data_IF_886295851112
#
_entry.id   IF_886295851112
#
_cell.length_a   1.000
_cell.length_b   1.000
_cell.length_c   1.000
_cell.angle_alpha   90.00
_cell.angle_beta   90.00
_cell.angle_gamma   90.00
#
_symmetry.space_group_name_H-M   'P 1'
#
loop_
_entity.id
_entity.type
_entity.pdbx_description
1 polymer ?
#
# COMPACT_ATOMS: atom_id res chain seq x y z
N UNK A 1 -16.42 -3.28 -2.10
CA UNK A 1 -16.40 -2.80 -0.55
C UNK A 1 -14.74 -4.01 -0.62
N UNK A 2 -13.50 -3.76 -1.17
CA UNK A 2 -12.19 -4.29 -1.21
C UNK A 2 -11.58 -4.38 0.10
N UNK A 3 -11.35 -5.42 0.88
CA UNK A 3 -10.54 -5.20 1.77
C UNK A 3 -8.31 -6.01 1.22
N UNK A 4 -7.57 -4.97 1.57
CA UNK A 4 -6.79 -5.82 1.11
C UNK A 4 -5.94 -5.87 2.47
N UNK A 5 -4.48 -6.88 2.00
CA UNK A 5 -3.90 -7.45 3.45
C UNK A 5 -2.61 -6.43 3.56
N UNK A 6 -2.59 -5.73 4.77
CA UNK A 6 -1.50 -4.70 5.48
C UNK A 6 -0.94 -5.46 6.17
N UNK A 7 0.68 -4.82 6.17
CA UNK A 7 1.33 -5.19 7.73
C UNK A 7 1.48 -3.43 8.06
N UNK A 8 0.61 -3.23 9.23
CA UNK A 8 0.87 -2.08 10.55
C UNK A 8 1.90 -2.44 11.38
N UNK A 9 2.74 -1.24 10.93
CA UNK A 9 3.88 -0.84 12.18
C UNK A 9 3.22 -0.52 13.68
N UNK A 10 3.37 -1.75 14.44
CA UNK A 10 2.59 -1.13 16.30
C UNK A 10 3.86 -0.92 16.61
N UNK A 11 3.86 0.52 16.65
CA UNK A 11 5.02 1.37 17.28
C UNK A 11 5.08 1.19 18.90
N UNK A 12 4.45 0.55 19.40
CA UNK A 12 4.78 -0.36 20.85
C UNK A 12 5.65 -1.03 20.75
N UNK A 13 5.73 -2.73 19.88
CA UNK A 13 6.08 -3.65 19.43
C UNK A 13 7.11 -4.21 18.98
N UNK A 14 7.46 -3.07 18.19
CA UNK A 14 8.31 -3.42 16.87
C UNK A 14 8.15 -4.41 15.96
N UNK A 15 6.92 -5.11 15.95
CA UNK A 15 6.73 -6.25 15.33
C UNK A 15 5.68 -5.82 14.45
N UNK A 16 5.26 -6.38 13.07
CA UNK A 16 4.44 -6.25 11.93
C UNK A 16 3.20 -6.97 12.48
N UNK A 17 2.01 -6.74 12.82
CA UNK A 17 0.71 -6.97 12.26
C UNK A 17 0.12 -7.06 11.44
N UNK A 18 -0.54 -8.26 10.48
CA UNK A 18 -1.20 -8.51 9.73
C UNK A 18 -2.71 -8.18 9.97
N UNK A 19 -2.84 -7.16 9.05
CA UNK A 19 -4.58 -6.22 9.14
C UNK A 19 -5.30 -6.39 7.57
N UNK A 20 -6.18 -6.20 7.51
CA UNK A 20 -6.98 -5.72 6.39
C UNK A 20 -7.62 -4.70 6.50
N UNK A 21 -7.13 -3.94 5.82
CA UNK A 21 -7.90 -2.39 5.37
C UNK A 21 -8.28 -1.76 3.96
N UNK A 22 -9.48 -1.04 4.24
CA UNK A 22 -10.16 -0.21 2.91
C UNK A 22 -8.53 0.32 2.48
N UNK A 23 -8.54 0.70 1.04
CA UNK A 23 -7.15 1.25 0.27
C UNK A 23 -7.66 2.78 0.30
N UNK A 24 -8.82 3.14 0.16
CA UNK A 24 -9.43 4.71 0.70
C UNK A 24 -8.55 5.34 2.07
N UNK A 25 -8.41 4.72 3.21
CA UNK A 25 -8.57 4.66 4.02
C UNK A 25 -6.19 5.25 4.29
N UNK A 26 -5.54 4.85 3.66
CA UNK A 26 -4.54 4.58 3.15
C UNK A 26 -3.86 6.19 2.72
N UNK A 27 -3.04 6.44 3.34
CA UNK A 27 -2.84 7.92 3.16
C UNK A 27 -1.33 7.94 2.54
N UNK A 28 -0.94 8.17 1.24
CA UNK A 28 0.32 8.39 1.27
C UNK A 28 0.53 9.76 1.33
N UNK A 29 2.12 10.08 1.66
CA UNK A 29 2.57 11.30 1.76
C UNK A 29 4.13 11.65 0.95
N UNK A 30 3.49 12.56 -0.16
CA UNK A 30 4.78 12.68 -1.06
C UNK A 30 6.00 13.76 -0.47
N UNK A 31 5.59 14.51 0.66
CA UNK A 31 6.60 15.29 1.38
C UNK A 31 7.83 14.51 1.94
N UNK A 32 7.08 13.33 2.82
CA UNK A 32 7.76 12.18 3.52
C UNK A 32 9.10 11.47 2.05
N UNK A 33 8.52 11.51 1.11
CA UNK A 33 9.87 10.58 -0.09
C UNK A 33 9.93 11.42 -0.90
N UNK A 34 11.03 12.93 -1.05
CA UNK A 34 11.34 13.51 -1.71
C UNK A 34 12.11 13.33 -2.92
N UNK A 35 12.68 11.69 -2.97
CA UNK A 35 13.43 11.01 -4.01
C UNK A 35 12.22 9.93 -4.67
N UNK A 36 11.16 9.89 -4.69
CA UNK A 36 9.93 8.80 -4.82
C UNK A 36 10.10 8.87 -6.65
N UNK A 37 10.36 8.38 -7.45
CA UNK A 37 9.47 8.46 -8.68
C UNK A 37 8.46 7.16 -8.99
N UNK A 38 7.61 7.62 -9.46
CA UNK A 38 5.85 7.09 -9.64
C UNK A 38 6.43 6.75 -11.42
N UNK A 39 6.26 5.34 -11.42
CA UNK A 39 6.56 4.00 -12.72
C UNK A 39 4.99 3.82 -12.95
N UNK A 40 4.60 3.72 -14.04
CA UNK A 40 2.87 3.67 -14.22
C UNK A 40 3.61 1.98 -15.02
N UNK A 41 4.54 1.75 -15.67
CA UNK A 41 5.05 0.33 -16.27
C UNK A 41 4.75 -0.95 -15.22
N UNK A 42 5.43 -0.55 -14.11
CA UNK A 42 5.37 -1.33 -12.60
C UNK A 42 3.72 -1.07 -12.09
N UNK A 43 3.59 -0.40 -11.93
CA UNK A 43 2.04 -0.20 -11.77
C UNK A 43 1.07 -1.64 -12.29
N UNK A 44 1.21 -1.10 -13.83
CA UNK A 44 0.54 -2.59 -14.72
C UNK A 44 0.99 -3.62 -14.68
N UNK A 45 2.36 -3.88 -14.17
CA UNK A 45 2.46 -5.51 -14.29
C UNK A 45 2.55 -5.93 -12.57
N UNK A 46 2.13 -4.97 -11.51
CA UNK A 46 1.30 -5.56 -10.11
C UNK A 46 -0.03 -5.75 -10.27
N UNK A 47 -1.04 -4.80 -11.15
CA UNK A 47 -2.19 -4.73 -11.15
C UNK A 47 -2.27 -6.35 -12.32
N UNK A 48 -1.77 -6.75 -12.67
CA UNK A 48 -2.04 -7.99 -13.44
C UNK A 48 -1.64 -9.08 -12.47
N UNK A 49 -1.00 -8.67 -11.34
CA UNK A 49 -0.17 -10.20 -10.76
C UNK A 49 -0.54 -9.88 -9.23
N UNK A 50 -1.72 -9.03 -8.79
CA UNK A 50 -2.30 -8.28 -7.54
C UNK A 50 -2.36 -9.34 -6.41
N UNK A 51 -2.82 -10.67 -6.53
CA UNK A 51 -2.55 -11.98 -5.53
C UNK A 51 -1.69 -12.36 -5.20
N UNK A 52 -0.83 -12.49 -5.67
CA UNK A 52 0.75 -12.86 -5.49
C UNK A 52 1.65 -11.87 -4.95
N UNK A 53 1.19 -10.60 -5.21
CA UNK A 53 1.90 -9.17 -4.53
C UNK A 53 2.06 -9.39 -2.83
N UNK A 54 2.66 -9.34 -2.31
CA UNK A 54 3.23 -8.94 -1.00
C UNK A 54 2.52 -8.18 -0.51
N UNK A 55 1.91 -7.80 0.87
CA UNK A 55 1.46 -6.86 1.34
C UNK A 55 1.55 -5.31 1.34
N UNK A 56 1.29 -4.37 1.53
CA UNK A 56 1.40 -3.32 1.76
C UNK A 56 2.05 -2.55 3.26
N UNK A 57 2.86 -2.23 3.41
CA UNK A 57 3.07 -1.43 4.64
C UNK A 57 2.45 0.02 5.19
N UNK A 58 1.61 0.09 6.59
CA UNK A 58 1.49 1.38 6.78
C UNK A 58 1.77 1.39 8.24
N UNK A 59 2.33 2.77 8.84
CA UNK A 59 2.12 3.20 10.37
C UNK A 59 0.75 3.26 11.14
N UNK A 60 0.40 3.53 12.09
CA UNK A 60 -0.53 3.60 12.74
C UNK A 60 -1.40 4.74 12.80
N UNK A 61 -1.07 5.26 11.92
CA UNK A 61 -1.87 6.75 11.32
C UNK A 61 -2.55 6.34 9.96
N UNK A 62 -2.64 5.26 8.97
CA UNK A 62 -2.16 4.76 7.81
C UNK A 62 -2.07 5.68 7.34
N UNK A 63 -0.44 6.18 7.29
CA UNK A 63 0.28 6.63 6.33
C UNK A 63 0.85 5.40 6.10
N UNK A 64 1.45 5.17 4.68
CA UNK A 64 2.03 4.31 3.70
C UNK A 64 3.51 4.36 3.78
N UNK A 65 3.85 3.66 4.28
CA UNK A 65 5.86 3.16 4.52
C UNK A 65 6.30 2.69 3.38
N UNK A 66 5.91 1.64 2.58
CA UNK A 66 5.99 1.21 1.74
C UNK A 66 4.98 0.48 0.92
N UNK A 67 5.04 0.31 -0.44
CA UNK A 67 4.08 -0.02 -1.04
C UNK A 67 3.50 0.63 -2.13
N UNK A 68 4.23 1.77 -2.70
CA UNK A 68 3.27 2.53 -3.13
C UNK A 68 2.34 2.23 -4.79
N UNK A 69 3.78 1.86 -5.63
CA UNK A 69 3.25 0.87 -6.46
C UNK A 69 1.98 -0.05 -6.59
N UNK A 70 2.40 -0.91 -5.64
CA UNK A 70 1.03 -1.96 -5.54
C UNK A 70 -0.16 -1.06 -4.67
N UNK A 71 -0.18 -0.25 -4.10
CA UNK A 71 -1.54 0.71 -3.35
C UNK A 71 -1.59 1.30 -4.73
N UNK A 72 -1.61 1.57 -5.45
CA UNK A 72 -1.55 2.11 -6.87
C UNK A 72 -2.25 1.49 -8.02
N UNK A 73 -1.78 -0.23 -7.75
CA UNK A 73 -2.42 -1.49 -8.35
C UNK A 73 -3.73 -1.50 -7.89
N UNK A 74 -3.77 -1.87 -6.87
CA UNK A 74 -5.32 -2.10 -6.25
C UNK A 74 -6.16 -1.02 -6.39
N UNK A 75 -5.69 0.13 -6.18
CA UNK A 75 -6.71 1.40 -6.79
C UNK A 75 -7.14 1.39 -7.83
N UNK A 76 -5.91 1.57 -9.09
CA UNK A 76 -6.83 1.14 -10.18
C UNK A 76 -7.51 -0.23 -10.85
N UNK A 77 -7.75 -1.36 -10.10
CA UNK A 77 -8.56 -1.98 -10.68
C UNK A 77 -9.94 -2.01 -9.76
N UNK A 78 -9.95 -0.94 -8.76
CA UNK A 78 -10.96 -0.80 -8.00
C UNK A 78 -11.83 0.19 -8.57
N UNK A 79 -11.25 0.88 -10.27
CA UNK A 79 -11.95 1.67 -10.79
C UNK A 79 -12.85 1.11 -11.63
N UNK A 80 -12.27 0.03 -12.22
CA UNK A 80 -12.98 -1.07 -13.64
C UNK A 80 -14.33 -1.68 -12.30
#
# INVERSE_FOLDING_TARGET
MYYKRIYIIDGWRDWWVMEYRKTDQIKFREDLYPRFKYDPFLVQQYAANLEMLPAIKINQHNELIDGYHRLTAYKTTEVE
#
